data_IF_634959793849
#
_entry.id   IF_634959793849
#
_cell.length_a   1.000
_cell.length_b   1.000
_cell.length_c   1.000
_cell.angle_alpha   90.00
_cell.angle_beta   90.00
_cell.angle_gamma   90.00
#
_symmetry.space_group_name_H-M   'P 1'
#
loop_
_entity.id
_entity.type
_entity.pdbx_description
1 polymer ?
#
# COMPACT_ATOMS: atom_id res chain seq x y z
N UNK A 1 -25.62 56.01 -12.86
CA UNK A 1 -26.23 54.85 -12.24
C UNK A 1 -24.87 54.41 -11.87
N UNK A 2 -24.92 54.36 -10.26
CA UNK A 2 -24.12 53.75 -9.66
C UNK A 2 -24.25 52.53 -8.67
N UNK A 3 -23.59 51.12 -9.52
CA UNK A 3 -23.34 49.79 -9.11
C UNK A 3 -23.50 49.69 -7.05
N UNK A 4 -24.21 48.83 -6.48
CA UNK A 4 -23.85 48.89 -5.44
C UNK A 4 -22.39 48.21 -4.85
N UNK A 5 -21.82 48.76 -4.17
CA UNK A 5 -20.61 48.69 -3.58
C UNK A 5 -20.52 47.12 -3.01
N UNK A 6 -20.02 45.83 -3.25
CA UNK A 6 -19.87 44.85 -2.47
C UNK A 6 -19.00 45.13 -1.06
N UNK A 7 -19.29 45.60 -0.52
CA UNK A 7 -17.80 46.28 0.81
C UNK A 7 -18.64 45.41 2.31
N UNK A 8 -18.43 44.39 1.49
CA UNK A 8 -18.80 43.29 2.94
C UNK A 8 -18.26 42.35 3.34
N UNK A 9 -17.69 41.68 2.61
CA UNK A 9 -16.69 40.18 2.54
C UNK A 9 -15.27 40.33 3.41
N UNK A 10 -15.09 41.92 3.87
CA UNK A 10 -13.60 41.91 4.81
C UNK A 10 -13.46 41.75 6.09
N UNK A 11 -15.00 41.60 6.97
CA UNK A 11 -15.29 41.39 8.42
C UNK A 11 -15.60 40.18 8.87
N UNK A 12 -14.36 39.05 8.41
CA UNK A 12 -14.31 38.03 8.99
C UNK A 12 -13.72 38.32 10.14
N UNK A 13 -13.73 38.37 11.68
CA UNK A 13 -12.48 39.19 12.90
C UNK A 13 -11.25 37.88 12.64
N UNK A 14 -10.32 38.07 13.03
CA UNK A 14 -8.99 37.74 12.65
C UNK A 14 -9.01 36.84 13.86
N UNK A 15 -9.10 35.42 13.53
CA UNK A 15 -9.16 34.32 14.71
C UNK A 15 -8.27 34.40 15.96
N UNK A 16 -8.69 34.53 17.39
CA UNK A 16 -7.04 34.43 18.22
C UNK A 16 -6.40 33.23 18.17
N UNK A 17 -5.25 33.75 18.46
CA UNK A 17 -3.74 32.86 18.39
C UNK A 17 -4.32 31.66 18.89
N UNK A 18 -3.52 30.68 18.41
CA UNK A 18 -3.19 29.91 18.43
C UNK A 18 -2.60 29.63 20.19
N UNK A 19 -2.80 28.68 21.39
CA UNK A 19 -1.98 28.35 22.72
C UNK A 19 -1.14 27.00 21.94
N UNK A 20 0.06 27.18 22.79
CA UNK A 20 0.81 26.96 23.04
C UNK A 20 1.12 25.27 22.65
N UNK A 21 -0.23 24.76 23.92
CA UNK A 21 -0.71 23.35 23.45
C UNK A 21 -1.18 23.16 22.09
N UNK A 22 -2.48 24.17 21.88
CA UNK A 22 -2.66 23.59 20.38
C UNK A 22 -1.93 23.63 19.20
N UNK A 23 -0.64 24.27 19.15
CA UNK A 23 0.71 24.44 18.17
C UNK A 23 1.12 22.97 18.47
N UNK A 24 1.67 22.53 19.91
CA UNK A 24 2.00 21.38 20.16
C UNK A 24 1.21 20.11 19.45
N UNK A 25 -0.17 20.24 19.84
CA UNK A 25 -1.36 18.61 18.91
C UNK A 25 -0.57 18.73 17.39
N UNK A 26 -1.16 19.97 17.17
CA UNK A 26 -0.66 20.18 15.75
C UNK A 26 0.24 19.97 15.12
N UNK A 27 1.85 19.80 15.89
CA UNK A 27 3.23 19.40 15.34
C UNK A 27 2.84 17.85 14.81
N UNK A 28 2.46 17.61 16.29
CA UNK A 28 2.05 15.96 16.52
C UNK A 28 0.99 15.44 15.25
N UNK A 29 0.23 15.80 15.31
CA UNK A 29 -0.50 15.74 13.98
C UNK A 29 -0.15 15.16 12.96
N UNK A 30 0.76 16.39 12.18
CA UNK A 30 1.73 16.44 10.80
C UNK A 30 2.44 15.34 10.66
N UNK A 31 3.29 15.10 12.21
CA UNK A 31 3.87 13.99 12.21
C UNK A 31 3.41 12.78 11.77
N UNK A 32 2.34 12.53 12.55
CA UNK A 32 1.50 11.32 12.44
C UNK A 32 0.95 11.24 11.17
N UNK A 33 0.57 12.34 10.20
CA UNK A 33 0.09 12.42 9.13
C UNK A 33 0.72 11.95 7.79
N UNK A 34 2.29 12.52 7.94
CA UNK A 34 3.67 11.70 6.98
C UNK A 34 3.89 10.58 7.49
N UNK A 35 3.53 10.18 8.52
CA UNK A 35 4.24 8.84 8.55
C UNK A 35 2.89 7.75 8.50
N UNK A 36 1.94 8.31 8.24
CA UNK A 36 0.71 7.19 7.28
C UNK A 36 0.95 7.30 6.37
N UNK A 37 1.84 8.70 5.39
CA UNK A 37 1.77 8.63 3.91
C UNK A 37 2.76 8.09 3.27
N UNK A 38 4.12 8.32 4.17
CA UNK A 38 5.33 7.26 4.17
C UNK A 38 4.97 6.21 3.75
N UNK A 39 3.93 5.21 5.04
CA UNK A 39 3.49 4.08 5.46
C UNK A 39 3.16 3.39 3.85
N UNK A 40 1.84 4.25 3.24
CA UNK A 40 1.27 3.74 2.18
C UNK A 40 1.92 4.08 0.75
N UNK A 41 2.98 4.92 1.03
CA UNK A 41 3.89 5.24 -0.36
C UNK A 41 4.91 4.11 -0.32
N UNK A 42 5.43 3.39 0.58
CA UNK A 42 6.46 2.63 0.93
C UNK A 42 5.38 0.90 0.36
N UNK A 43 4.04 0.98 0.76
CA UNK A 43 3.31 -0.22 0.06
C UNK A 43 2.91 -0.09 -1.52
N UNK A 44 2.90 0.90 -1.79
CA UNK A 44 2.57 1.08 -3.22
C UNK A 44 4.41 0.63 -4.35
N UNK A 45 5.13 1.13 -3.51
CA UNK A 45 6.03 0.84 -4.17
C UNK A 45 6.61 -0.70 -3.88
N UNK A 46 6.79 -1.48 -2.97
CA UNK A 46 6.46 -2.72 -3.04
C UNK A 46 5.47 -3.50 -3.20
N UNK A 47 4.34 -3.02 -3.80
CA UNK A 47 3.67 -3.30 -4.68
C UNK A 47 4.00 -3.59 -5.92
N UNK A 48 4.57 -2.56 -6.37
CA UNK A 48 5.21 -2.29 -7.91
C UNK A 48 6.08 -2.73 -8.39
N UNK A 49 6.95 -3.27 -7.46
CA UNK A 49 8.05 -4.23 -7.19
C UNK A 49 8.04 -5.57 -7.08
N UNK A 50 6.96 -6.08 -6.53
CA UNK A 50 6.53 -7.31 -6.67
C UNK A 50 5.71 -8.10 -7.60
N UNK A 51 4.91 -6.74 -8.90
CA UNK A 51 4.69 -7.07 -9.78
C UNK A 51 5.35 -7.35 -11.08
N UNK A 52 6.67 -7.14 -10.94
CA UNK A 52 7.57 -7.15 -11.96
C UNK A 52 8.22 -8.59 -11.69
N UNK A 53 8.69 -8.31 -10.15
CA UNK A 53 10.11 -9.15 -9.95
C UNK A 53 8.98 -10.89 -9.39
N UNK A 54 8.24 -11.02 -8.64
CA UNK A 54 7.40 -11.77 -8.14
C UNK A 54 6.11 -11.59 -7.74
N UNK A 55 5.29 -12.27 -8.84
CA UNK A 55 3.43 -12.10 -8.95
C UNK A 55 3.05 -12.83 -7.67
N UNK A 56 3.44 -13.59 -8.06
CA UNK A 56 3.02 -15.32 -7.13
C UNK A 56 3.23 -14.72 -5.58
N UNK A 57 3.82 -13.73 -5.22
CA UNK A 57 3.24 -13.41 -3.66
C UNK A 57 2.36 -12.40 -3.76
N UNK A 58 1.96 -11.75 -4.76
CA UNK A 58 0.94 -10.80 -4.69
C UNK A 58 -0.31 -11.88 -4.62
N UNK A 59 -0.30 -13.06 -5.37
CA UNK A 59 -1.57 -13.62 -5.46
C UNK A 59 -1.61 -14.39 -3.89
N UNK A 60 -0.84 -14.87 -3.58
CA UNK A 60 -0.95 -15.15 -2.06
C UNK A 60 -1.47 -14.21 -0.66
N UNK A 61 -1.35 -12.89 -0.93
CA UNK A 61 -1.72 -12.24 -0.03
C UNK A 61 -3.16 -10.99 -0.57
N UNK A 62 -3.46 -11.35 -1.95
CA UNK A 62 -4.59 -10.46 -2.52
C UNK A 62 -5.97 -10.99 -1.77
N UNK A 63 -6.05 -11.60 -0.85
CA UNK A 63 -7.51 -11.84 -0.09
C UNK A 63 -8.04 -10.54 0.60
N UNK A 64 -9.26 -10.38 0.62
CA UNK A 64 -10.13 -9.34 1.12
C UNK A 64 -9.53 -7.59 0.70
N UNK A 65 -10.80 -7.30 -0.01
CA UNK A 65 -10.54 -5.44 -0.05
C UNK A 65 -9.10 -4.75 -0.47
N UNK A 66 -8.53 -5.14 -0.04
CA UNK A 66 -6.93 -4.66 -0.46
C UNK A 66 -5.35 -5.56 -0.10
N UNK A 67 -4.66 -5.37 -1.06
CA UNK A 67 -3.46 -6.30 -1.01
C UNK A 67 -2.58 -6.19 0.28
N UNK A 68 -2.74 -7.38 1.43
CA UNK A 68 -2.70 -7.03 2.23
C UNK A 68 -0.87 -6.81 3.06
N UNK A 69 -0.27 -6.54 1.97
CA UNK A 69 1.29 -6.45 2.02
C UNK A 69 1.74 -5.62 3.28
N UNK A 70 1.52 -4.61 3.99
CA UNK A 70 1.45 -4.04 5.19
C UNK A 70 1.26 -4.58 6.11
N UNK A 71 0.28 -5.71 6.76
CA UNK A 71 0.23 -6.95 7.23
C UNK A 71 1.70 -7.49 8.29
N UNK A 72 1.84 -7.61 9.33
CA UNK A 72 2.92 -8.65 9.93
C UNK A 72 3.03 -10.03 9.55
N UNK A 73 2.28 -10.10 8.97
CA UNK A 73 1.92 -11.76 8.12
C UNK A 73 3.07 -11.72 7.05
N UNK A 74 2.68 -10.68 5.77
CA UNK A 74 3.04 -10.71 5.00
C UNK A 74 4.23 -10.00 4.92
N UNK A 75 5.06 -9.23 5.79
CA UNK A 75 5.84 -8.86 5.84
C UNK A 75 7.50 -9.95 6.65
N UNK A 76 6.78 -10.89 7.28
CA UNK A 76 7.51 -12.06 8.01
C UNK A 76 7.84 -12.89 7.07
N UNK A 77 6.07 -13.39 5.91
CA UNK A 77 6.42 -14.03 5.14
C UNK A 77 7.84 -13.79 3.97
N UNK A 78 7.78 -12.41 3.61
CA UNK A 78 8.37 -11.94 2.58
C UNK A 78 9.64 -11.79 2.61
N UNK A 79 10.31 -11.21 4.45
CA UNK A 79 11.56 -11.22 4.58
C UNK A 79 12.36 -12.41 5.03
N UNK A 80 10.98 -13.99 4.79
CA UNK A 80 12.57 -15.58 4.84
C UNK A 80 11.84 -15.98 3.25
N UNK A 81 11.43 -15.73 2.41
CA UNK A 81 11.74 -15.23 0.97
C UNK A 81 11.40 -14.64 0.18
N UNK A 82 12.79 -13.59 0.26
CA UNK A 82 12.43 -12.12 -0.47
C UNK A 82 12.44 -12.77 -2.15
N UNK A 83 12.74 -13.87 -2.26
CA UNK A 83 13.01 -14.06 -3.83
C UNK A 83 11.69 -15.34 -4.65
N UNK A 84 11.14 -15.18 -5.88
CA UNK A 84 10.56 -16.47 -6.31
C UNK A 84 10.82 -17.80 -5.49
N UNK A 85 12.67 -17.78 -5.97
CA UNK A 85 12.88 -19.76 -5.97
C UNK A 85 12.96 -19.81 -4.63
N UNK A 86 13.03 -18.76 -3.54
CA UNK A 86 12.88 -18.94 -2.03
C UNK A 86 11.87 -19.33 -1.72
N UNK A 87 10.71 -18.51 -2.62
CA UNK A 87 9.18 -18.96 -2.22
C UNK A 87 8.97 -20.16 -2.34
N UNK A 88 9.16 -21.06 -3.76
CA UNK A 88 9.15 -22.36 -4.05
C UNK A 88 9.55 -23.28 -3.13
N UNK A 89 10.63 -22.77 -2.74
CA UNK A 89 10.96 -23.80 -1.49
C UNK A 89 10.25 -23.44 0.13
N UNK A 90 9.21 -22.77 -0.09
CA UNK A 90 8.74 -22.43 1.42
C UNK A 90 7.53 -23.66 1.85
N UNK A 91 7.50 -24.18 3.16
CA UNK A 91 7.14 -24.82 3.39
C UNK A 91 5.86 -24.74 4.46
N UNK A 92 5.05 -25.51 4.90
CA UNK A 92 3.82 -25.30 5.70
C UNK A 92 4.43 -25.04 7.42
N UNK A 93 5.51 -25.84 7.58
CA UNK A 93 5.86 -25.29 8.88
C UNK A 93 6.67 -24.43 9.26
N UNK A 94 7.14 -23.88 8.06
CA UNK A 94 8.42 -22.36 8.11
C UNK A 94 7.34 -21.20 7.91
N UNK A 95 6.34 -21.38 7.23
CA UNK A 95 4.92 -20.15 7.38
C UNK A 95 4.78 -20.33 8.73
N UNK A 96 4.40 -21.60 9.38
CA UNK A 96 3.79 -21.63 11.02
C UNK A 96 4.16 -20.65 11.89
N UNK A 97 5.56 -21.13 11.43
CA UNK A 97 6.55 -20.68 12.62
C UNK A 97 7.12 -18.68 12.47
N UNK A 98 7.13 -18.35 10.86
CA UNK A 98 7.35 -17.35 10.49
C UNK A 98 5.79 -16.60 11.12
N UNK A 99 4.50 -17.14 11.01
CA UNK A 99 3.17 -16.04 11.28
C UNK A 99 3.29 -16.16 12.62
N UNK A 100 4.25 -17.34 13.58
CA UNK A 100 3.96 -16.98 15.22
C UNK A 100 4.80 -15.81 15.36
N UNK A 101 5.93 -16.10 14.86
CA UNK A 101 6.77 -15.01 15.41
C UNK A 101 6.58 -13.94 14.89
N UNK A 102 5.53 -13.68 13.71
CA UNK A 102 5.09 -12.23 13.42
C UNK A 102 3.53 -11.76 14.63
N UNK A 103 3.47 -12.41 15.55
CA UNK A 103 2.21 -12.41 16.24
C UNK A 103 1.09 -13.10 16.49
N UNK A 104 0.76 -13.44 15.41
CA UNK A 104 -0.44 -14.55 14.90
C UNK A 104 -0.52 -15.63 16.15
N UNK A 105 -1.86 -16.23 16.91
CA UNK A 105 -2.22 -16.54 17.67
C UNK A 105 -3.21 -17.74 17.16
N UNK A 106 -3.92 -16.81 16.52
CA UNK A 106 -5.23 -18.03 16.09
C UNK A 106 -5.25 -17.87 14.51
N UNK A 107 -6.08 -19.27 13.90
CA UNK A 107 -6.04 -19.99 12.70
C UNK A 107 -4.64 -19.72 12.00
N UNK A 108 -3.54 -20.34 12.71
CA UNK A 108 -2.00 -20.65 11.86
C UNK A 108 -2.06 -21.10 11.12
N UNK A 109 -2.23 -22.42 10.99
CA UNK A 109 -2.52 -23.68 10.43
C UNK A 109 -3.11 -23.32 8.88
N UNK A 110 -4.65 -22.54 9.16
CA UNK A 110 -5.50 -22.08 7.88
C UNK A 110 -4.88 -21.29 7.21
N UNK A 111 -4.80 -20.34 7.69
CA UNK A 111 -3.80 -19.16 7.27
C UNK A 111 -2.20 -19.79 6.50
N UNK A 112 -1.78 -20.49 7.28
CA UNK A 112 -0.39 -21.00 6.45
C UNK A 112 -0.85 -22.09 5.17
N UNK A 113 -1.94 -22.64 5.28
CA UNK A 113 -2.04 -23.56 4.30
C UNK A 113 -3.32 -22.83 3.22
N UNK A 114 -3.98 -21.42 3.44
CA UNK A 114 -4.12 -20.65 2.36
C UNK A 114 -3.15 -19.96 1.91
N UNK A 115 -1.99 -19.92 2.31
CA UNK A 115 -0.97 -19.15 1.69
C UNK A 115 -0.10 -20.03 0.59
N UNK A 116 -0.01 -20.82 1.31
CA UNK A 116 0.54 -22.06 0.53
C UNK A 116 0.22 -22.43 -0.79
N UNK A 117 -1.07 -22.98 -0.46
CA UNK A 117 -2.10 -22.84 -1.90
C UNK A 117 -2.27 -22.21 -2.87
N UNK A 118 -2.12 -20.84 -2.84
CA UNK A 118 -1.93 -20.05 -3.71
C UNK A 118 -0.93 -18.84 -4.21
N UNK A 119 0.13 -19.61 -3.48
CA UNK A 119 1.44 -19.37 -3.82
C UNK A 119 1.86 -20.27 -4.94
N UNK A 120 1.98 -19.92 -6.18
CA UNK A 120 2.45 -20.58 -7.38
C UNK A 120 3.28 -21.57 -7.82
N UNK A 121 3.04 -22.52 -8.20
CA UNK A 121 4.18 -23.38 -8.70
C UNK A 121 5.78 -22.54 -9.26
N UNK A 122 6.69 -22.48 -9.04
CA UNK A 122 8.23 -21.40 -9.64
C UNK A 122 7.32 -21.33 -11.21
N UNK A 123 7.41 -20.18 -11.27
CA UNK A 123 7.31 -20.10 -12.60
C UNK A 123 8.34 -20.38 -13.99
N UNK A 124 7.74 -21.06 -14.57
CA UNK A 124 8.89 -21.38 -15.69
C UNK A 124 9.37 -20.08 -16.38
N UNK A 125 10.95 -19.89 -16.81
CA UNK A 125 11.16 -18.82 -17.60
C UNK A 125 10.91 -18.14 -18.34
N UNK A 126 10.75 -16.95 -18.28
CA UNK A 126 10.49 -15.87 -19.65
C UNK A 126 10.75 -16.24 -20.68
N UNK A 127 10.18 -17.40 -21.66
CA UNK A 127 10.09 -17.37 -23.07
C UNK A 127 9.48 -15.76 -23.43
N UNK A 128 10.28 -14.92 -23.85
CA UNK A 128 10.35 -13.41 -24.46
C UNK A 128 10.13 -14.02 -25.97
N UNK A 129 8.63 -13.69 -25.70
CA UNK A 129 8.07 -13.74 -27.58
C UNK A 129 7.75 -12.32 -27.41
N UNK A 130 8.38 -11.23 -27.95
CA UNK A 130 7.86 -10.19 -28.23
C UNK A 130 6.72 -9.99 -29.17
N UNK A 131 5.46 -10.04 -28.52
CA UNK A 131 4.10 -9.46 -29.69
C UNK A 131 4.24 -7.79 -29.22
N UNK A 132 5.06 -6.91 -30.39
CA UNK A 132 4.85 -5.48 -30.76
C UNK A 132 2.88 -5.47 -31.25
N UNK A 133 2.35 -5.12 -30.12
CA UNK A 133 1.20 -4.37 -30.26
C UNK A 133 0.76 -3.20 -29.73
N UNK A 134 0.81 -2.25 -30.82
CA UNK A 134 0.26 -1.25 -30.84
C UNK A 134 -0.07 -0.22 -29.88
N UNK A 135 0.67 0.83 -29.35
CA UNK A 135 -0.23 1.63 -28.52
C UNK A 135 -1.26 2.49 -28.94
N UNK A 136 -2.84 2.73 -28.79
CA UNK A 136 -3.28 3.55 -28.98
C UNK A 136 -3.24 4.78 -27.69
N UNK A 137 -3.34 5.95 -28.56
CA UNK A 137 -3.23 7.16 -27.95
C UNK A 137 -4.29 7.53 -26.61
N UNK A 138 -4.12 8.26 -26.05
CA UNK A 138 -4.56 9.65 -25.29
C UNK A 138 -6.17 9.25 -24.76
N UNK A 139 -6.09 9.12 -23.69
CA UNK A 139 -7.21 9.85 -22.68
C UNK A 139 -7.05 9.88 -21.17
N UNK A 140 -6.62 11.19 -20.89
CA UNK A 140 -6.39 11.80 -19.22
C UNK A 140 -7.67 12.65 -19.04
N UNK A 141 -8.57 11.98 -18.19
CA UNK A 141 -9.51 13.20 -17.55
C UNK A 141 -9.02 14.31 -17.08
N UNK A 142 -9.21 15.53 -17.54
CA UNK A 142 -8.76 16.92 -17.13
C UNK A 142 -9.64 16.82 -15.92
N UNK A 143 -8.99 17.03 -14.80
CA UNK A 143 -9.24 17.33 -13.43
C UNK A 143 -9.18 19.10 -13.46
N UNK A 144 -10.53 19.32 -13.98
CA UNK A 144 -10.64 20.78 -13.21
C UNK A 144 -10.78 20.70 -11.82
N UNK A 145 -9.77 21.40 -11.44
CA UNK A 145 -10.00 22.14 -9.80
C UNK A 145 -9.80 23.86 -9.76
N UNK A 146 -10.34 24.64 -10.00
CA UNK A 146 -10.62 26.06 -9.81
C UNK A 146 -10.50 25.78 -8.22
N UNK A 147 -9.36 26.66 -7.93
CA UNK A 147 -9.15 27.47 -7.15
C UNK A 147 -8.41 28.93 -7.42
#
# INVERSE_FOLDING_TARGET
MTLPSYLGLNQLAKLPADSDLARSIAVLARAAQDAIWRRTKATQELRALLREYYPGFLAAFAGSGHTNLATPDARAILAITPTPAQGARLTKARIVTALRRAGRRRRLDDTATRILRRAPPPAVAATGTGRAGTRPAGSGPARHLEY
#
